data_IF_760664665027
#
_entry.id   IF_760664665027
#
_cell.length_a   1.000
_cell.length_b   1.000
_cell.length_c   1.000
_cell.angle_alpha   90.00
_cell.angle_beta   90.00
_cell.angle_gamma   90.00
#
_symmetry.space_group_name_H-M   'P 1'
#
loop_
_entity.id
_entity.type
_entity.pdbx_description
1 polymer ?
#
# COMPACT_ATOMS: atom_id res chain seq x y z
N UNK A 1 -25.87 2.25 -14.49
CA UNK A 1 -24.56 3.45 -14.64
C UNK A 1 -26.01 4.26 -14.00
N UNK A 2 -25.95 4.99 -13.57
CA UNK A 2 -26.86 6.43 -13.25
C UNK A 2 -26.05 7.69 -13.74
N UNK A 3 -26.62 8.40 -14.64
CA UNK A 3 -25.86 9.11 -14.86
C UNK A 3 -25.53 10.25 -14.32
N UNK A 4 -24.25 11.09 -14.22
CA UNK A 4 -23.83 12.15 -13.51
C UNK A 4 -25.18 13.46 -13.33
N UNK A 5 -25.93 13.76 -14.62
CA UNK A 5 -27.37 14.75 -14.69
C UNK A 5 -28.44 14.24 -13.58
N UNK A 6 -28.68 13.07 -13.73
CA UNK A 6 -29.64 12.65 -12.94
C UNK A 6 -29.44 12.72 -11.56
N UNK A 7 -28.26 12.87 -11.19
CA UNK A 7 -27.92 12.96 -9.74
C UNK A 7 -27.84 14.12 -9.33
N UNK A 8 -27.53 15.32 -10.31
CA UNK A 8 -27.53 16.35 -10.28
C UNK A 8 -28.78 17.14 -10.14
N UNK A 9 -29.69 16.79 -10.64
CA UNK A 9 -31.42 16.83 -11.16
C UNK A 9 -31.76 16.14 -9.47
N UNK A 10 -31.35 15.21 -8.95
CA UNK A 10 -32.09 15.02 -8.04
C UNK A 10 -31.75 15.27 -6.29
N UNK A 11 -30.16 15.98 -6.54
CA UNK A 11 -29.62 16.57 -5.58
C UNK A 11 -30.50 18.25 -5.79
N UNK A 12 -31.39 18.35 -7.17
CA UNK A 12 -31.43 20.33 -7.08
C UNK A 12 -32.75 20.17 -6.48
N UNK A 13 -33.52 18.86 -6.85
CA UNK A 13 -35.01 18.68 -6.49
C UNK A 13 -35.28 18.65 -4.73
N UNK A 14 -33.79 18.11 -3.95
CA UNK A 14 -33.88 18.00 -2.71
C UNK A 14 -34.22 19.68 -1.83
N UNK A 15 -33.96 20.62 -2.50
CA UNK A 15 -33.86 21.74 -1.85
C UNK A 15 -35.15 22.69 -2.73
N UNK A 16 -35.80 21.93 -3.32
CA UNK A 16 -37.20 22.34 -4.62
C UNK A 16 -37.81 22.23 -4.33
N UNK A 17 -38.46 20.98 -3.22
CA UNK A 17 -39.16 19.78 -2.88
C UNK A 17 -41.01 20.29 -2.73
N UNK A 18 -40.95 21.75 -2.54
CA UNK A 18 -42.16 22.73 -2.45
C UNK A 18 -42.72 23.39 -3.75
N UNK A 19 -41.93 23.26 -4.81
CA UNK A 19 -41.47 23.89 -6.16
C UNK A 19 -42.21 22.91 -6.80
N UNK A 20 -41.67 21.24 -6.52
CA UNK A 20 -42.01 20.41 -8.14
C UNK A 20 -43.53 20.18 -7.43
N UNK A 21 -43.79 19.79 -5.70
CA UNK A 21 -45.25 19.86 -5.35
C UNK A 21 -46.40 20.84 -6.10
N UNK A 22 -45.70 21.75 -6.16
CA UNK A 22 -46.77 22.57 -6.94
C UNK A 22 -46.93 22.93 -8.14
N UNK A 23 -45.68 22.25 -9.35
CA UNK A 23 -45.81 22.26 -10.79
C UNK A 23 -46.40 20.79 -11.31
N UNK A 24 -46.92 20.02 -10.25
CA UNK A 24 -47.28 18.38 -10.02
C UNK A 24 -49.19 18.65 -9.71
N UNK A 25 -49.26 19.48 -8.81
CA UNK A 25 -50.31 20.04 -8.59
C UNK A 25 -51.32 20.93 -10.15
N UNK A 26 -50.06 21.86 -10.73
CA UNK A 26 -50.67 22.39 -11.39
C UNK A 26 -51.14 21.93 -12.91
N UNK A 27 -49.86 20.32 -12.93
CA UNK A 27 -50.37 19.49 -14.06
C UNK A 27 -51.37 18.46 -14.24
N UNK A 28 -51.60 18.03 -12.35
CA UNK A 28 -52.91 17.82 -12.66
C UNK A 28 -54.34 17.95 -12.37
N UNK A 29 -54.45 19.51 -12.10
CA UNK A 29 -55.46 20.17 -12.26
C UNK A 29 -55.61 20.71 -14.05
N UNK A 30 -54.36 20.83 -14.96
CA UNK A 30 -54.43 20.86 -15.95
C UNK A 30 -54.85 19.62 -16.94
N UNK A 31 -54.94 18.49 -16.35
CA UNK A 31 -55.74 17.47 -16.47
C UNK A 31 -56.91 16.98 -16.36
N UNK A 32 -57.37 17.16 -15.41
CA UNK A 32 -58.80 17.79 -14.58
C UNK A 32 -59.69 18.30 -15.71
N UNK A 33 -59.27 19.49 -15.69
CA UNK A 33 -59.50 20.08 -16.21
C UNK A 33 -59.61 20.40 -18.09
N UNK A 34 -59.16 20.14 -18.69
CA UNK A 34 -59.16 19.65 -20.01
C UNK A 34 -59.12 18.25 -19.99
N UNK A 35 -59.83 17.24 -19.57
CA UNK A 35 -61.07 16.11 -19.42
C UNK A 35 -62.08 16.84 -19.12
N UNK A 36 -62.50 17.49 -18.39
CA UNK A 36 -63.58 18.37 -18.56
C UNK A 36 -64.53 18.66 -19.69
N UNK A 37 -63.64 19.85 -20.32
CA UNK A 37 -63.71 20.65 -21.29
C UNK A 37 -63.91 19.35 -22.64
N UNK A 38 -62.57 18.44 -22.99
CA UNK A 38 -63.11 17.26 -23.48
C UNK A 38 -64.79 16.65 -23.73
N UNK A 39 -65.34 16.57 -22.48
CA UNK A 39 -66.49 15.51 -22.14
C UNK A 39 -67.52 16.69 -22.60
N UNK A 40 -67.29 18.19 -22.16
CA UNK A 40 -68.23 18.88 -22.94
C UNK A 40 -68.30 19.51 -24.39
N UNK A 41 -67.29 18.93 -24.82
CA UNK A 41 -67.32 19.01 -26.40
C UNK A 41 -68.20 17.91 -27.02
N UNK A 42 -67.85 16.51 -25.70
CA UNK A 42 -68.26 15.08 -26.42
C UNK A 42 -69.74 15.39 -26.18
N UNK A 43 -70.59 16.33 -26.00
CA UNK A 43 -71.92 16.52 -25.58
C UNK A 43 -72.46 16.29 -24.32
N UNK A 44 -71.47 15.92 -22.95
CA UNK A 44 -72.30 16.07 -21.98
C UNK A 44 -72.46 17.60 -21.27
N UNK A 45 -73.21 17.70 -20.12
CA UNK A 45 -73.87 18.84 -19.58
C UNK A 45 -72.29 19.20 -18.74
N UNK A 46 -72.22 20.29 -18.87
CA UNK A 46 -70.68 20.78 -17.66
C UNK A 46 -70.99 20.08 -16.22
N UNK A 47 -72.35 20.29 -15.58
CA UNK A 47 -71.74 19.41 -13.97
C UNK A 47 -71.63 18.05 -14.37
N UNK A 48 -72.33 17.46 -15.34
CA UNK A 48 -72.39 15.76 -15.19
C UNK A 48 -70.98 15.26 -15.62
N UNK A 49 -70.02 16.45 -16.56
CA UNK A 49 -68.75 15.77 -16.81
C UNK A 49 -67.59 16.18 -15.70
N UNK A 50 -67.73 17.08 -14.83
CA UNK A 50 -67.25 17.90 -13.69
C UNK A 50 -67.61 16.46 -12.87
N UNK A 51 -68.58 15.78 -12.72
CA UNK A 51 -69.09 14.93 -11.41
C UNK A 51 -68.31 12.94 -12.25
N UNK A 52 -68.17 13.26 -13.34
CA UNK A 52 -67.89 12.17 -14.36
C UNK A 52 -66.08 11.87 -14.05
N UNK A 53 -65.34 13.06 -14.90
CA UNK A 53 -64.16 13.23 -14.07
C UNK A 53 -63.28 13.04 -12.63
N UNK A 54 -64.38 13.48 -11.74
CA UNK A 54 -63.87 13.33 -10.93
C UNK A 54 -64.04 11.77 -9.61
N UNK A 55 -65.32 11.29 -10.48
CA UNK A 55 -65.29 9.96 -9.81
C UNK A 55 -64.21 9.04 -10.95
N UNK A 56 -64.12 9.18 -11.74
CA UNK A 56 -63.11 8.48 -12.80
C UNK A 56 -61.64 8.48 -12.16
N UNK A 57 -61.01 9.78 -11.22
CA UNK A 57 -59.79 9.90 -11.27
C UNK A 57 -59.64 9.38 -9.72
N UNK A 58 -60.25 8.67 -8.57
CA UNK A 58 -60.85 7.91 -8.08
C UNK A 58 -60.24 9.12 -6.30
N UNK A 59 -60.29 10.20 -6.22
CA UNK A 59 -59.75 10.60 -5.34
C UNK A 59 -58.07 11.39 -5.48
N UNK A 60 -57.74 12.44 -6.23
CA UNK A 60 -56.33 12.94 -6.43
C UNK A 60 -55.53 12.95 -5.57
N UNK A 61 -56.05 12.83 -4.39
CA UNK A 61 -54.77 12.66 -3.03
C UNK A 61 -53.81 11.09 -3.38
N UNK A 62 -54.40 10.48 -3.62
CA UNK A 62 -54.37 8.78 -3.85
C UNK A 62 -53.34 9.02 -4.89
N UNK A 63 -53.87 9.50 -6.03
CA UNK A 63 -52.61 9.19 -6.99
C UNK A 63 -51.36 10.12 -6.97
N UNK A 64 -51.66 11.22 -5.96
CA UNK A 64 -50.43 12.01 -5.76
C UNK A 64 -49.46 11.19 -4.59
N UNK A 65 -49.98 10.32 -4.08
CA UNK A 65 -49.40 9.34 -2.79
C UNK A 65 -48.71 8.21 -3.68
N UNK A 66 -49.65 8.03 -4.50
CA UNK A 66 -48.38 6.55 -5.41
C UNK A 66 -47.50 7.35 -6.48
N UNK A 67 -47.54 8.40 -6.80
CA UNK A 67 -46.40 8.96 -7.49
C UNK A 67 -45.49 9.77 -6.91
N UNK A 68 -45.79 9.92 -5.88
CA UNK A 68 -44.69 9.96 -4.41
C UNK A 68 -44.12 8.94 -4.46
N UNK A 69 -44.58 7.47 -4.21
CA UNK A 69 -44.15 6.76 -3.56
C UNK A 69 -43.66 5.95 -4.57
N UNK A 70 -43.46 6.08 -5.61
CA UNK A 70 -42.72 5.99 -7.02
C UNK A 70 -41.07 6.17 -7.32
N UNK A 71 -40.96 7.47 -6.91
CA UNK A 71 -40.31 8.52 -7.09
C UNK A 71 -39.02 8.46 -6.40
N UNK A 72 -38.74 7.63 -4.95
CA UNK A 72 -37.73 7.29 -4.25
C UNK A 72 -37.26 8.53 -3.24
N UNK A 73 -38.19 9.72 -3.81
CA UNK A 73 -37.79 10.68 -3.10
C UNK A 73 -38.43 10.77 -1.43
N UNK A 74 -39.46 10.08 -1.03
CA UNK A 74 -39.23 9.74 0.07
C UNK A 74 -38.65 9.09 1.28
N UNK A 75 -37.67 7.88 0.73
CA UNK A 75 -36.60 7.82 1.54
C UNK A 75 -35.57 8.41 1.99
N UNK A 76 -35.35 9.74 0.92
CA UNK A 76 -33.93 10.82 0.52
C UNK A 76 -34.82 12.43 2.01
N UNK A 77 -36.15 12.27 2.05
CA UNK A 77 -36.91 13.47 2.78
C UNK A 77 -36.97 12.53 4.43
N UNK A 78 -37.38 11.50 4.37
CA UNK A 78 -37.20 10.78 5.27
C UNK A 78 -35.37 10.34 6.06
N UNK A 79 -34.52 10.22 4.82
CA UNK A 79 -33.21 10.44 6.05
C UNK A 79 -32.64 11.70 6.20
N UNK A 80 -33.24 12.65 5.01
CA UNK A 80 -32.85 14.12 5.89
C UNK A 80 -33.31 15.24 6.81
N UNK A 81 -34.76 14.28 6.68
CA UNK A 81 -35.86 14.42 8.31
C UNK A 81 -34.85 13.86 9.49
N UNK A 82 -34.65 12.68 9.81
CA UNK A 82 -33.88 12.00 10.30
C UNK A 82 -32.18 12.18 10.70
N UNK A 83 -31.61 13.16 9.89
CA UNK A 83 -30.11 13.39 10.18
C UNK A 83 -30.56 14.94 10.67
N UNK A 84 -31.46 15.67 10.27
CA UNK A 84 -31.78 16.91 10.91
C UNK A 84 -31.95 16.51 12.22
N UNK A 85 -33.11 15.69 12.77
CA UNK A 85 -33.97 15.08 13.74
C UNK A 85 -32.23 14.79 15.11
N UNK A 86 -31.38 14.24 14.22
CA UNK A 86 -29.86 13.67 15.41
C UNK A 86 -29.54 15.03 15.17
N UNK A 87 -28.92 15.50 14.34
CA UNK A 87 -27.79 16.87 14.79
C UNK A 87 -28.39 17.50 15.49
N UNK A 88 -30.16 17.68 15.58
CA UNK A 88 -30.20 18.58 16.92
C UNK A 88 -30.46 17.81 18.10
N UNK A 89 -30.69 16.67 18.28
CA UNK A 89 -30.44 15.68 19.21
C UNK A 89 -28.94 15.77 19.94
N UNK A 90 -28.41 15.78 19.29
CA UNK A 90 -26.46 16.13 19.68
C UNK A 90 -26.56 17.26 19.91
N UNK A 91 -26.95 18.39 19.35
CA UNK A 91 -26.67 19.98 20.19
C UNK A 91 -27.51 19.77 21.41
N UNK A 92 -28.70 19.06 21.83
CA UNK A 92 -29.30 19.11 23.09
C UNK A 92 -28.62 18.50 24.13
N UNK A 93 -27.54 17.52 23.47
CA UNK A 93 -26.45 16.43 24.75
C UNK A 93 -25.22 16.90 24.54
N UNK A 94 -24.91 17.79 24.93
CA UNK A 94 -23.34 17.88 24.31
C UNK A 94 -22.20 17.35 25.43
N UNK A 95 -22.31 16.83 26.71
CA UNK A 95 -22.10 16.28 26.90
C UNK A 95 -21.47 14.52 26.64
N UNK A 96 -22.68 13.94 26.27
CA UNK A 96 -22.64 12.34 25.72
C UNK A 96 -22.25 12.61 24.48
N UNK A 97 -22.37 13.79 23.89
CA UNK A 97 -21.77 13.43 22.41
C UNK A 97 -20.40 14.24 22.01
N UNK A 98 -19.72 15.03 23.33
CA UNK A 98 -18.65 15.19 23.37
C UNK A 98 -17.89 14.18 23.51
N UNK A 99 -18.20 13.15 24.42
CA UNK A 99 -17.34 11.68 24.55
C UNK A 99 -17.38 10.87 23.87
N UNK A 100 -18.83 10.53 23.16
CA UNK A 100 -18.92 9.48 22.21
C UNK A 100 -18.34 10.15 20.94
N UNK A 101 -18.17 11.30 19.85
CA UNK A 101 -17.23 12.12 19.12
C UNK A 101 -15.68 11.84 19.77
N UNK A 102 -15.20 12.07 21.38
CA UNK A 102 -14.11 11.75 21.58
C UNK A 102 -13.72 10.13 21.62
N UNK A 103 -14.16 9.74 21.99
CA UNK A 103 -13.84 8.58 22.03
C UNK A 103 -13.64 7.73 20.72
N UNK A 104 -14.24 7.94 19.50
CA UNK A 104 -14.51 7.50 18.21
C UNK A 104 -13.38 7.83 17.78
N UNK A 105 -13.48 9.67 17.23
CA UNK A 105 -11.65 10.01 16.83
C UNK A 105 -10.87 9.49 17.53
N UNK A 106 -10.58 9.30 18.91
CA UNK A 106 -9.53 8.60 19.02
C UNK A 106 -8.98 7.73 18.86
N UNK A 107 -10.31 6.51 18.86
CA UNK A 107 -9.96 5.39 18.42
C UNK A 107 -9.65 4.78 16.53
N UNK A 108 -10.27 5.77 16.16
CA UNK A 108 -10.08 6.07 14.62
C UNK A 108 -8.89 6.40 14.08
N UNK A 109 -8.51 7.53 14.95
CA UNK A 109 -7.61 8.27 14.80
C UNK A 109 -6.17 7.78 14.88
N UNK A 110 -6.20 6.98 15.83
CA UNK A 110 -4.90 5.69 16.40
C UNK A 110 -4.77 4.99 15.84
N UNK A 111 -6.01 4.51 15.18
CA UNK A 111 -5.89 3.38 14.44
C UNK A 111 -5.42 3.62 12.60
N UNK A 112 -6.01 4.52 12.24
CA UNK A 112 -5.42 5.28 11.20
C UNK A 112 -3.97 5.40 10.94
N UNK A 113 -3.48 5.81 12.28
CA UNK A 113 -1.94 6.61 12.22
C UNK A 113 -1.03 5.03 11.99
N UNK A 114 -1.62 4.20 12.93
CA UNK A 114 -0.90 2.98 13.22
C UNK A 114 -0.99 2.25 11.82
N UNK A 115 -2.08 2.47 11.15
CA UNK A 115 -2.57 1.58 10.09
C UNK A 115 -1.11 1.97 8.36
N UNK A 116 -1.13 3.24 8.88
CA UNK A 116 -0.53 4.42 7.78
C UNK A 116 1.07 4.13 8.12
N UNK A 117 1.51 4.01 9.36
CA UNK A 117 2.63 3.05 9.45
C UNK A 117 3.05 2.19 9.05
N UNK A 118 2.19 0.88 9.13
CA UNK A 118 2.08 -0.37 8.94
C UNK A 118 2.22 -0.44 7.16
N UNK A 119 2.03 0.27 6.34
CA UNK A 119 1.63 0.24 5.18
C UNK A 119 2.95 1.21 4.20
N UNK A 120 3.18 2.42 5.16
CA UNK A 120 4.73 2.82 5.08
C UNK A 120 5.73 1.83 5.56
N UNK A 121 5.85 1.15 5.99
CA UNK A 121 7.00 0.00 6.70
C UNK A 121 7.09 -0.95 5.73
N UNK A 122 5.78 -1.80 5.78
CA UNK A 122 5.33 -2.92 5.67
C UNK A 122 5.11 -3.60 4.15
N UNK A 123 3.99 -2.42 3.50
CA UNK A 123 3.75 -2.93 2.54
C UNK A 123 4.34 -2.23 1.39
N UNK A 124 4.59 -1.42 1.60
CA UNK A 124 5.82 -0.81 0.24
C UNK A 124 6.54 -1.52 -0.36
N UNK A 125 5.55 -2.24 -1.54
CA UNK A 125 6.80 -3.30 -2.68
C UNK A 125 7.55 -1.92 -3.10
N UNK A 126 8.71 -3.03 -3.30
CA UNK A 126 9.94 -2.66 -4.14
C UNK A 126 9.37 -2.42 -5.44
N UNK A 127 9.96 -1.38 -6.48
CA UNK A 127 9.79 -1.38 -7.81
C UNK A 127 10.23 -2.06 -8.89
N UNK A 128 9.62 -3.32 -8.82
CA UNK A 128 10.70 -3.99 -9.52
C UNK A 128 9.40 -5.18 -10.40
N UNK A 129 10.03 -5.78 -11.43
CA UNK A 129 8.94 -6.78 -11.97
C UNK A 129 8.66 -8.28 -10.36
N UNK A 130 7.48 -8.33 -10.78
CA UNK A 130 6.75 -10.05 -10.01
C UNK A 130 7.49 -9.49 -8.36
N UNK A 131 7.08 -8.63 -7.70
CA UNK A 131 7.83 -8.76 -6.21
C UNK A 131 7.54 -9.40 -5.54
N UNK A 132 6.40 -10.58 -5.12
CA UNK A 132 5.85 -11.63 -4.88
C UNK A 132 6.69 -13.06 -5.14
N UNK A 133 7.52 -12.82 -6.51
CA UNK A 133 8.41 -13.73 -6.33
C UNK A 133 9.79 -13.72 -5.86
N UNK A 134 10.24 -12.57 -5.06
CA UNK A 134 11.43 -12.45 -3.97
C UNK A 134 11.59 -12.91 -3.19
N UNK A 135 12.59 -13.46 -2.71
CA UNK A 135 12.95 -14.12 -1.46
C UNK A 135 14.24 -13.53 -1.23
N UNK A 136 13.99 -13.55 -0.05
CA UNK A 136 15.18 -12.71 0.99
C UNK A 136 15.71 -14.22 1.55
N UNK A 137 17.77 -14.71 1.44
CA UNK A 137 17.95 -15.17 1.90
C UNK A 137 18.38 -14.43 3.86
N UNK A 138 17.75 -15.18 4.53
CA UNK A 138 17.83 -14.48 6.15
C UNK A 138 16.28 -13.74 6.49
N UNK A 139 16.44 -12.93 7.30
CA UNK A 139 14.88 -12.10 8.20
C UNK A 139 14.66 -10.84 7.74
N UNK A 140 15.78 -10.72 6.73
CA UNK A 140 15.62 -9.70 5.86
C UNK A 140 16.29 -8.35 6.23
N UNK A 141 16.82 -8.29 7.41
CA UNK A 141 17.92 -7.15 7.68
C UNK A 141 19.18 -7.23 7.41
N UNK A 142 19.73 -6.00 6.99
CA UNK A 142 20.68 -5.38 5.84
C UNK A 142 21.98 -5.29 7.23
N UNK A 143 21.86 -5.98 8.40
CA UNK A 143 22.78 -6.10 9.50
C UNK A 143 22.64 -7.59 9.95
N UNK A 144 23.46 -8.07 9.36
CA UNK A 144 23.75 -9.93 9.52
C UNK A 144 24.65 -9.77 10.70
N UNK A 145 24.77 -10.61 11.83
CA UNK A 145 25.08 -10.77 12.54
C UNK A 145 25.50 -12.74 12.43
N UNK A 146 26.19 -13.56 12.43
CA UNK A 146 26.29 -14.84 12.51
C UNK A 146 25.78 -15.01 13.88
N UNK A 147 25.06 -15.49 13.96
CA UNK A 147 24.20 -15.62 15.18
C UNK A 147 24.20 -17.28 15.64
N UNK A 148 25.71 -17.27 16.27
CA UNK A 148 25.63 -18.84 16.92
C UNK A 148 24.85 -19.17 17.62
N UNK A 149 23.82 -18.48 18.48
CA UNK A 149 22.81 -19.79 19.29
C UNK A 149 21.73 -20.01 18.50
N UNK A 150 21.48 -19.43 17.61
CA UNK A 150 20.14 -20.25 16.89
C UNK A 150 20.19 -20.42 15.12
N UNK A 151 21.59 -20.82 15.27
CA UNK A 151 21.85 -21.38 13.56
C UNK A 151 21.18 -20.37 12.29
N UNK A 152 21.06 -19.67 12.74
CA UNK A 152 20.16 -18.57 11.56
C UNK A 152 21.09 -17.76 10.88
N UNK A 153 21.33 -17.62 9.38
CA UNK A 153 22.39 -17.17 8.76
C UNK A 153 21.71 -16.10 7.92
N UNK A 154 21.70 -14.94 8.08
CA UNK A 154 21.40 -13.75 7.44
C UNK A 154 22.27 -12.95 6.31
N UNK A 155 23.61 -13.18 6.65
CA UNK A 155 25.04 -12.59 5.91
C UNK A 155 25.65 -14.29 5.22
N UNK A 156 26.29 -13.64 4.14
CA UNK A 156 26.77 -14.92 3.39
C UNK A 156 28.00 -14.46 2.60
N UNK A 157 28.90 -15.22 2.37
CA UNK A 157 30.34 -15.33 1.93
C UNK A 157 30.49 -15.48 0.60
N UNK A 158 31.05 -14.73 -0.13
CA UNK A 158 30.82 -14.78 -1.89
C UNK A 158 31.49 -15.95 -2.67
N UNK A 159 32.15 -17.19 -2.02
CA UNK A 159 32.24 -18.05 -2.27
C UNK A 159 30.61 -19.21 -2.05
N UNK A 160 30.24 -19.03 -0.51
CA UNK A 160 28.46 -19.59 -0.52
C UNK A 160 27.61 -19.37 -1.86
N UNK A 161 27.55 -17.69 -2.35
CA UNK A 161 26.51 -17.65 -3.04
C UNK A 161 26.96 -18.03 -4.72
N UNK A 162 27.85 -18.41 -4.49
CA UNK A 162 28.19 -19.21 -6.02
C UNK A 162 27.50 -20.43 -5.97
N UNK A 163 27.52 -21.24 -5.36
CA UNK A 163 26.77 -22.62 -4.94
C UNK A 163 25.33 -22.32 -4.83
N UNK A 164 24.75 -21.56 -4.24
CA UNK A 164 23.77 -20.83 -4.25
C UNK A 164 22.99 -20.80 -4.95
N UNK A 165 23.76 -19.95 -5.98
CA UNK A 165 22.96 -19.62 -7.38
C UNK A 165 22.63 -20.39 -8.75
N UNK A 166 23.21 -21.30 -8.31
CA UNK A 166 23.05 -22.81 -9.25
C UNK A 166 21.55 -23.58 -8.85
N UNK A 167 21.15 -23.11 -7.84
CA UNK A 167 19.67 -23.64 -7.66
C UNK A 167 18.51 -23.50 -7.98
N UNK A 168 18.32 -24.90 -8.77
CA UNK A 168 16.95 -24.57 -9.89
C UNK A 168 15.94 -24.29 -9.64
N UNK A 169 15.77 -24.18 -8.24
CA UNK A 169 14.81 -23.34 -7.50
C UNK A 169 14.12 -22.04 -8.00
N UNK A 170 15.24 -21.33 -8.51
CA UNK A 170 15.36 -19.89 -8.94
C UNK A 170 15.16 -19.91 -10.29
N UNK A 171 14.67 -18.87 -11.11
CA UNK A 171 15.23 -18.03 -12.01
C UNK A 171 16.31 -17.54 -12.17
N UNK A 172 16.85 -16.83 -10.76
CA UNK A 172 18.28 -16.43 -10.69
C UNK A 172 18.51 -15.78 -8.97
N UNK A 173 19.39 -15.84 -8.65
CA UNK A 173 19.68 -15.52 -7.04
C UNK A 173 20.86 -14.70 -7.48
N UNK A 174 21.15 -12.97 -6.86
CA UNK A 174 21.78 -12.12 -6.96
C UNK A 174 22.45 -11.72 -5.63
N UNK A 175 23.49 -11.06 -5.81
CA UNK A 175 24.25 -10.73 -4.16
C UNK A 175 24.08 -9.28 -4.22
N UNK A 176 24.45 -8.71 -3.31
CA UNK A 176 24.71 -7.55 -2.93
C UNK A 176 25.30 -7.42 -1.57
N UNK A 177 26.41 -6.39 -1.34
CA UNK A 177 27.63 -5.70 -0.56
C UNK A 177 26.08 -5.46 0.74
N UNK A 178 26.61 -6.05 2.06
CA UNK A 178 25.52 -5.33 3.01
C UNK A 178 25.70 -4.08 3.18
N UNK A 179 26.51 -3.22 2.72
CA UNK A 179 27.03 -1.91 3.37
C UNK A 179 26.92 -1.09 1.66
N UNK A 180 26.80 0.30 2.00
CA UNK A 180 27.01 1.13 0.70
C UNK A 180 27.91 1.59 1.29
N UNK A 181 29.07 1.67 -0.05
CA UNK A 181 30.75 2.39 -0.29
C UNK A 181 30.79 3.38 -0.20
N UNK A 182 31.48 4.52 0.45
CA UNK A 182 31.81 5.61 0.24
C UNK A 182 32.47 5.89 -0.85
N UNK A 183 32.10 6.55 -2.30
CA UNK A 183 32.75 6.65 -3.03
C UNK A 183 33.04 8.27 -3.51
N UNK A 184 34.23 8.04 -3.84
CA UNK A 184 35.28 9.61 -4.78
C UNK A 184 34.88 9.49 -6.10
N UNK A 185 34.10 9.82 -6.77
CA UNK A 185 33.69 10.03 -8.07
C UNK A 185 34.27 11.63 -8.65
N UNK A 186 34.96 11.08 -9.77
CA UNK A 186 35.24 12.60 -10.49
C UNK A 186 35.20 11.97 -12.28
N UNK A 187 34.56 12.77 -12.98
CA UNK A 187 34.93 12.83 -14.37
C UNK A 187 35.93 12.58 -15.17
N UNK A 188 36.25 11.99 -16.00
CA UNK A 188 38.18 11.99 -16.51
C UNK A 188 37.82 12.75 -17.49
N UNK A 189 39.23 13.37 -17.42
CA UNK A 189 39.50 14.80 -17.92
C UNK A 189 39.27 15.82 -17.55
N UNK A 190 38.71 16.26 -16.22
CA UNK A 190 38.72 17.09 -15.47
C UNK A 190 40.10 17.44 -14.59
N UNK A 191 39.99 19.16 -15.06
CA UNK A 191 40.98 19.94 -14.75
C UNK A 191 41.52 19.20 -13.21
N UNK A 192 43.25 19.03 -13.36
CA UNK A 192 43.19 18.95 -11.17
C UNK A 192 42.33 19.41 -10.38
N UNK A 193 41.62 20.84 -10.29
CA UNK A 193 40.73 21.52 -9.59
C UNK A 193 39.38 20.93 -9.65
N UNK A 194 39.20 20.17 -10.56
CA UNK A 194 37.41 19.97 -10.58
C UNK A 194 37.21 18.69 -9.17
N UNK A 195 36.41 19.31 -8.24
CA UNK A 195 36.45 18.43 -7.42
C UNK A 195 36.11 17.20 -7.14
N UNK A 196 36.42 16.46 -6.66
CA UNK A 196 35.39 14.72 -6.48
C UNK A 196 34.07 15.07 -5.65
N UNK A 197 33.20 14.51 -6.15
CA UNK A 197 32.39 14.16 -5.44
C UNK A 197 31.62 13.02 -4.98
N UNK A 198 31.23 13.06 -3.69
CA UNK A 198 31.09 12.22 -2.83
C UNK A 198 29.63 11.25 -3.33
N UNK A 199 29.73 9.79 -3.47
CA UNK A 199 28.89 9.28 -4.13
C UNK A 199 28.48 8.32 -2.83
N UNK A 200 27.59 7.18 -3.11
CA UNK A 200 27.15 5.79 -2.87
C UNK A 200 27.27 4.69 -3.46
N UNK A 201 28.26 3.98 -3.29
CA UNK A 201 28.45 2.98 -4.16
C UNK A 201 27.39 1.56 -3.74
N UNK A 202 26.91 0.77 -4.36
CA UNK A 202 26.74 -0.84 -4.07
C UNK A 202 27.34 -1.57 -4.95
N UNK A 203 28.18 -2.48 -4.07
CA UNK A 203 28.68 -4.03 -4.98
C UNK A 203 27.77 -4.81 -5.05
N UNK A 204 27.70 -5.14 -6.66
CA UNK A 204 26.09 -5.94 -6.86
C UNK A 204 26.68 -7.12 -7.85
N UNK A 205 26.12 -8.52 -7.72
CA UNK A 205 26.68 -9.69 -8.83
C UNK A 205 25.52 -9.02 -10.09
N UNK A 206 26.68 -9.13 -11.05
CA UNK A 206 26.35 -8.38 -12.13
C UNK A 206 25.00 -9.23 -13.00
N UNK A 207 24.00 -10.28 -12.26
CA UNK A 207 23.19 -10.65 -12.74
C UNK A 207 21.72 -9.80 -11.75
N UNK A 208 22.15 -8.62 -11.27
CA UNK A 208 21.45 -8.20 -9.64
C UNK A 208 19.97 -7.49 -10.60
N UNK A 209 20.10 -6.92 -11.55
CA UNK A 209 18.97 -5.76 -12.31
C UNK A 209 18.25 -6.69 -13.28
N UNK A 210 19.09 -8.26 -13.50
CA UNK A 210 18.26 -9.23 -13.93
C UNK A 210 17.02 -9.90 -13.53
N UNK A 211 17.65 -9.92 -12.37
CA UNK A 211 16.67 -10.94 -10.86
C UNK A 211 16.12 -9.55 -10.86
N UNK A 212 16.52 -8.79 -10.33
CA UNK A 212 14.97 -7.55 -10.27
C UNK A 212 14.05 -7.37 -10.70
N UNK A 213 14.54 -7.60 -12.39
CA UNK A 213 13.59 -7.26 -13.38
C UNK A 213 13.47 -5.86 -13.79
N UNK A 214 14.56 -5.03 -13.51
CA UNK A 214 14.73 -3.30 -13.64
C UNK A 214 15.53 -3.54 -14.99
N UNK A 215 14.72 -2.28 -15.71
CA UNK A 215 15.56 -2.13 -17.14
C UNK A 215 15.77 -0.58 -16.96
N UNK A 216 16.90 -0.56 -17.25
CA UNK A 216 17.70 0.97 -17.75
C UNK A 216 16.80 1.91 -18.09
N UNK A 217 16.69 3.16 -17.60
CA UNK A 217 16.14 4.28 -18.31
C UNK A 217 16.59 5.02 -19.92
N UNK A 218 18.20 4.62 -19.77
CA UNK A 218 19.12 4.87 -20.76
C UNK A 218 20.12 4.25 -20.37
N UNK A 219 20.57 3.91 -21.63
CA UNK A 219 21.78 2.64 -21.93
C UNK A 219 21.19 1.24 -21.52
N UNK A 220 22.45 0.97 -20.74
CA UNK A 220 22.07 -0.85 -20.41
C UNK A 220 22.04 -1.04 -18.90
N UNK A 221 21.70 -1.83 -18.22
CA UNK A 221 22.45 -2.26 -16.81
C UNK A 221 23.40 -3.11 -16.96
N UNK A 222 24.15 -3.54 -15.78
CA UNK A 222 25.16 -4.78 -15.69
C UNK A 222 24.47 -5.90 -16.07
N UNK A 223 25.28 -6.67 -16.75
CA UNK A 223 24.86 -8.06 -17.28
C UNK A 223 25.93 -9.26 -16.88
N UNK A 224 26.01 -10.72 -17.30
CA UNK A 224 26.79 -11.50 -16.39
C UNK A 224 28.06 -11.23 -16.88
N UNK A 225 28.21 -10.48 -18.73
CA UNK A 225 30.09 -10.49 -18.86
C UNK A 225 30.34 -9.08 -18.66
N UNK A 226 30.35 -8.63 -17.46
CA UNK A 226 30.58 -7.58 -17.06
C UNK A 226 30.81 -7.74 -15.19
N UNK A 227 30.73 -9.07 -15.12
CA UNK A 227 31.43 -10.31 -13.99
C UNK A 227 32.65 -11.24 -14.80
N UNK A 228 33.06 -10.62 -15.55
CA UNK A 228 34.28 -11.24 -16.46
C UNK A 228 35.42 -10.82 -15.84
N UNK A 229 36.77 -11.80 -15.31
CA UNK A 229 37.79 -11.23 -14.88
C UNK A 229 38.41 -9.62 -15.39
N UNK A 230 38.81 -9.78 -17.23
CA UNK A 230 38.94 -9.20 -17.60
C UNK A 230 37.90 -7.93 -18.26
N UNK A 231 36.46 -8.00 -18.01
CA UNK A 231 35.71 -7.57 -18.62
C UNK A 231 36.16 -5.47 -18.04
N UNK A 232 35.88 -4.74 -18.64
CA UNK A 232 36.35 -3.43 -18.65
C UNK A 232 35.49 -3.00 -17.22
N UNK A 233 35.84 -2.60 -16.41
CA UNK A 233 34.82 -1.90 -15.24
C UNK A 233 33.48 -0.54 -15.71
N UNK A 234 32.58 -0.97 -15.44
CA UNK A 234 31.30 -0.59 -15.90
C UNK A 234 30.18 -0.50 -14.41
N UNK A 235 29.72 0.55 -14.59
CA UNK A 235 28.87 1.58 -13.77
C UNK A 235 27.79 1.66 -13.99
N UNK A 236 26.83 1.00 -13.49
CA UNK A 236 25.08 2.27 -13.45
C UNK A 236 25.06 3.11 -12.59
N UNK A 237 24.64 3.94 -13.10
CA UNK A 237 24.58 5.08 -12.20
C UNK A 237 22.72 5.41 -11.70
N UNK A 238 22.16 6.32 -11.04
CA UNK A 238 20.68 6.09 -10.45
C UNK A 238 20.68 7.57 -11.61
N UNK A 239 19.10 7.59 -11.34
CA UNK A 239 18.49 8.62 -12.05
C UNK A 239 18.55 10.04 -11.02
N UNK A 240 18.50 9.63 -9.67
CA UNK A 240 19.00 10.76 -8.98
C UNK A 240 20.48 11.76 -9.10
N UNK A 241 21.30 10.76 -9.05
CA UNK A 241 23.15 10.76 -9.33
C UNK A 241 23.34 11.77 -10.90
N UNK A 242 22.41 11.31 -11.55
CA UNK A 242 22.15 11.68 -13.25
C UNK A 242 21.64 12.71 -13.39
N UNK A 243 20.35 13.17 -12.52
CA UNK A 243 19.90 14.49 -12.72
C UNK A 243 20.50 15.72 -11.80
N UNK A 244 20.80 15.60 -11.01
CA UNK A 244 21.76 16.17 -9.36
C UNK A 244 23.01 16.92 -10.38
N UNK A 245 24.26 15.76 -10.95
CA UNK A 245 25.37 15.71 -11.62
C UNK A 245 25.09 16.01 -12.98
N UNK A 246 24.53 15.89 -13.70
CA UNK A 246 25.01 15.35 -15.31
C UNK A 246 23.27 16.29 -15.55
N UNK A 247 22.62 16.69 -14.86
CA UNK A 247 21.23 17.57 -15.66
C UNK A 247 20.94 16.94 -16.88
N UNK A 248 20.49 15.88 -16.32
CA UNK A 248 20.19 14.86 -17.48
C UNK A 248 20.67 14.64 -18.73
N UNK A 249 21.41 15.23 -18.87
CA UNK A 249 22.56 15.02 -20.33
C UNK A 249 22.74 13.31 -20.75
N UNK A 250 22.36 12.87 -21.53
CA UNK A 250 22.37 11.55 -21.97
C UNK A 250 23.71 10.94 -22.85
N UNK A 251 24.74 11.89 -22.49
CA UNK A 251 26.35 11.97 -22.91
C UNK A 251 26.94 11.07 -21.63
N UNK A 252 25.64 11.67 -20.36
CA UNK A 252 26.76 11.05 -19.01
C UNK A 252 26.76 9.15 -19.58
N UNK A 253 25.81 8.89 -20.48
CA UNK A 253 26.09 6.91 -20.53
C UNK A 253 27.29 6.98 -21.64
N UNK A 254 28.09 6.32 -21.62
CA UNK A 254 29.66 6.20 -22.03
C UNK A 254 31.09 6.71 -21.62
N UNK A 255 30.65 8.04 -20.98
CA UNK A 255 31.38 8.92 -20.10
C UNK A 255 31.98 7.71 -19.18
N UNK A 256 33.38 7.92 -18.90
CA UNK A 256 34.45 7.87 -17.67
C UNK A 256 34.25 8.29 -16.61
N UNK A 257 33.88 7.52 -15.36
CA UNK A 257 34.57 8.17 -14.13
C UNK A 257 35.59 7.71 -13.41
N UNK A 258 36.31 8.09 -12.75
CA UNK A 258 37.60 8.11 -11.85
C UNK A 258 36.71 7.36 -10.79
N UNK A 259 36.90 6.03 -10.26
CA UNK A 259 36.10 5.98 -8.83
C UNK A 259 36.80 5.45 -7.68
N UNK A 260 37.29 6.21 -6.77
CA UNK A 260 38.51 5.78 -6.07
C UNK A 260 39.65 5.24 -6.95
N UNK A 261 39.96 6.40 -7.52
CA UNK A 261 41.10 6.24 -8.59
C UNK A 261 40.79 5.26 -9.67
N UNK A 262 39.76 4.48 -9.66
CA UNK A 262 39.46 3.10 -10.84
C UNK A 262 38.66 3.98 -11.93
N UNK A 263 39.15 3.96 -13.24
CA UNK A 263 38.06 4.62 -14.30
C UNK A 263 36.93 3.39 -14.47
N UNK A 264 35.54 3.56 -14.41
CA UNK A 264 34.40 3.03 -14.83
C UNK A 264 33.61 3.58 -15.88
N UNK A 265 33.23 3.17 -16.96
CA UNK A 265 32.89 3.78 -18.28
C UNK A 265 30.61 3.65 -17.23
N UNK A 266 30.23 4.55 -17.54
CA UNK A 266 28.63 4.59 -17.12
C UNK A 266 28.09 3.93 -18.58
N UNK A 267 27.66 3.01 -18.30
CA UNK A 267 27.13 1.94 -19.12
C UNK A 267 25.58 2.26 -18.96
N UNK A 268 25.00 3.11 -18.08
CA UNK A 268 23.17 3.02 -17.85
C UNK A 268 23.09 3.85 -17.03
N UNK A 269 21.86 4.27 -16.93
CA UNK A 269 21.19 4.87 -15.55
C UNK A 269 19.91 4.20 -15.08
N UNK A 270 19.58 4.28 -14.08
CA UNK A 270 18.36 3.09 -13.52
C UNK A 270 16.89 4.39 -13.93
N UNK A 271 15.75 3.42 -13.89
CA UNK A 271 14.73 4.13 -13.87
C UNK A 271 14.72 5.41 -12.49
N UNK A 272 13.62 6.24 -12.99
CA UNK A 272 13.41 7.24 -11.46
C UNK A 272 12.77 6.62 -9.92
N UNK A 273 12.33 5.76 -10.33
CA UNK A 273 11.19 4.66 -9.14
C UNK A 273 12.10 3.62 -8.76
N UNK A 274 13.52 3.13 -8.84
CA UNK A 274 14.42 2.57 -8.55
C UNK A 274 15.77 2.83 -7.75
N UNK A 275 15.77 2.56 -6.28
CA UNK A 275 16.15 2.94 -5.69
C UNK A 275 17.49 2.13 -5.01
N UNK A 276 17.54 1.03 -5.38
CA UNK A 276 17.98 -0.36 -4.89
C UNK A 276 17.20 -0.83 -4.14
N UNK A 277 17.87 -2.29 -3.28
CA UNK A 277 16.95 -3.36 -2.76
C UNK A 277 16.73 -2.67 -1.40
N UNK A 278 17.13 -1.74 -0.83
CA UNK A 278 16.78 -1.44 0.32
C UNK A 278 15.90 0.11 0.11
N UNK A 279 14.66 0.33 0.34
CA UNK A 279 14.27 1.77 0.58
C UNK A 279 14.31 2.52 2.00
N UNK A 280 15.25 2.01 2.79
CA UNK A 280 15.79 2.97 4.00
C UNK A 280 16.82 3.40 4.27
N UNK A 281 17.47 4.41 4.42
CA UNK A 281 18.46 4.78 4.78
C UNK A 281 19.59 5.95 3.74
N UNK A 282 20.48 5.61 3.32
CA UNK A 282 21.04 6.31 2.32
C UNK A 282 20.99 5.32 1.40
N UNK A 283 20.87 6.29 -0.19
CA UNK A 283 20.30 5.68 -1.31
C UNK A 283 22.00 5.03 -2.03
N UNK A 284 22.05 4.12 -3.15
CA UNK A 284 22.79 4.26 -4.23
C UNK A 284 22.68 4.73 -5.13
N UNK A 285 24.02 5.67 -5.22
CA UNK A 285 24.35 6.97 -6.09
C UNK A 285 24.91 5.85 -7.29
N UNK A 286 25.78 4.50 -7.15
CA UNK A 286 26.50 4.09 -7.92
C UNK A 286 26.11 2.28 -7.86
N UNK A 287 25.62 1.37 -8.89
CA UNK A 287 25.92 -0.07 -9.04
C UNK A 287 27.15 -0.37 -9.57
N UNK A 288 28.06 -1.24 -8.88
CA UNK A 288 28.82 -1.67 -9.69
C UNK A 288 29.57 -2.87 -9.62
N UNK A 289 30.13 -3.66 -10.51
CA UNK A 289 30.23 -5.27 -10.29
C UNK A 289 30.92 -5.69 -9.44
N UNK A 290 30.25 -6.83 -8.48
CA UNK A 290 31.00 -7.19 -7.48
C UNK A 290 32.34 -7.58 -7.47
N UNK A 291 32.98 -8.12 -8.42
CA UNK A 291 34.09 -8.93 -8.71
C UNK A 291 35.35 -8.03 -8.31
N UNK A 292 35.02 -6.34 -9.00
CA UNK A 292 35.82 -5.32 -8.63
C UNK A 292 35.82 -4.35 -7.24
N UNK A 293 35.41 -5.62 -6.11
CA UNK A 293 35.59 -5.26 -4.70
C UNK A 293 37.38 -4.89 -4.47
N UNK A 294 38.23 -5.74 -5.15
CA UNK A 294 39.01 -5.41 -4.53
C UNK A 294 40.15 -4.33 -4.81
N UNK A 295 39.33 -3.71 -6.62
CA UNK A 295 39.78 -2.61 -6.61
C UNK A 295 39.06 -0.92 -6.43
N UNK A 296 37.82 -1.09 -5.76
CA UNK A 296 37.26 -0.14 -5.40
C UNK A 296 37.16 -0.04 -4.10
N UNK A 297 37.64 -1.17 -3.46
CA UNK A 297 38.12 -1.04 -1.85
C UNK A 297 39.36 -1.33 -1.54
N UNK A 298 40.31 -0.40 -2.26
CA UNK A 298 41.73 -0.08 -2.01
C UNK A 298 41.91 -0.39 -0.75
N UNK A 299 43.23 -1.74 -0.06
CA UNK A 299 43.72 -1.92 0.81
C UNK A 299 43.36 -2.52 1.48
N UNK A 300 42.31 -3.59 1.13
CA UNK A 300 41.80 -4.49 1.60
C UNK A 300 42.28 -5.87 1.09
N UNK A 301 42.06 -6.86 1.67
CA UNK A 301 42.02 -8.34 1.37
C UNK A 301 41.05 -8.56 0.14
N UNK A 302 40.85 -9.66 -0.71
CA UNK A 302 39.84 -10.01 -1.48
C UNK A 302 38.87 -10.82 -0.56
N UNK A 303 37.67 -10.40 -0.48
CA UNK A 303 36.68 -10.91 0.33
C UNK A 303 36.00 -11.96 -0.60
N UNK A 304 36.28 -11.97 -2.01
CA UNK A 304 35.87 -12.91 -3.15
C UNK A 304 35.89 -14.20 -3.26
N UNK A 305 37.11 -14.06 -2.29
CA UNK A 305 37.87 -15.65 -2.18
C UNK A 305 37.88 -16.58 -0.54
N UNK A 306 37.60 -15.65 0.63
CA UNK A 306 37.54 -16.19 1.45
C UNK A 306 35.66 -16.75 1.53
N UNK A 307 35.74 -18.14 2.09
CA UNK A 307 34.96 -18.48 2.61
C UNK A 307 34.47 -18.28 3.95
N UNK A 308 34.81 -17.97 5.05
CA UNK A 308 34.84 -17.19 6.11
C UNK A 308 34.55 -15.72 6.32
N UNK A 309 34.51 -15.05 5.71
CA UNK A 309 33.71 -13.36 5.20
C UNK A 309 32.29 -13.50 5.11
N UNK A 310 31.79 -13.34 5.95
CA UNK A 310 30.35 -12.67 5.20
C UNK A 310 30.40 -11.60 4.84
N UNK A 311 30.10 -11.03 3.52
CA UNK A 311 29.94 -9.58 3.62
C UNK A 311 28.68 -9.25 2.36
N UNK A 312 27.82 -10.01 2.54
CA UNK A 312 26.69 -10.09 1.34
C UNK A 312 25.63 -10.67 1.66
N UNK A 313 24.88 -9.85 1.16
CA UNK A 313 23.31 -10.33 1.05
C UNK A 313 22.60 -10.69 -0.37
N UNK A 314 21.68 -11.81 0.00
CA UNK A 314 21.50 -12.42 -0.95
C UNK A 314 19.31 -12.37 -1.34
N UNK A 315 19.29 -11.63 -2.52
CA UNK A 315 18.34 -12.35 -3.21
C UNK A 315 17.61 -13.04 -3.95
N UNK A 316 16.78 -13.97 -4.11
CA UNK A 316 16.12 -14.53 -5.09
C UNK A 316 15.19 -14.79 -5.98
N UNK A 317 14.62 -14.89 -7.04
CA UNK A 317 13.51 -14.91 -7.97
C UNK A 317 13.39 -16.03 -7.73
N UNK A 318 11.70 -16.52 -7.31
CA UNK A 318 11.61 -17.83 -7.34
C UNK A 318 10.79 -18.32 -8.82
N UNK A 319 11.11 -19.36 -9.12
CA UNK A 319 10.12 -19.83 -10.46
C UNK A 319 8.73 -20.21 -10.23
N UNK A 320 7.87 -19.40 -11.02
CA UNK A 320 6.13 -19.84 -10.57
C UNK A 320 5.50 -20.38 -9.77
N UNK A 321 5.99 -22.12 -10.24
CA UNK A 321 5.15 -22.74 -9.98
C UNK A 321 6.21 -23.46 -8.78
N UNK A 322 6.98 -22.65 -7.95
CA UNK A 322 8.45 -23.74 -7.07
C UNK A 322 7.63 -23.04 -5.71
N UNK A 323 7.27 -23.65 -4.47
CA UNK A 323 7.01 -23.13 -2.96
C UNK A 323 7.98 -22.96 -2.65
N UNK A 324 8.12 -22.08 -1.71
CA UNK A 324 9.24 -21.39 -0.99
C UNK A 324 9.71 -22.29 -0.11
N UNK A 325 8.73 -23.30 0.70
CA UNK A 325 8.98 -24.41 1.19
C UNK A 325 9.93 -25.24 0.72
N UNK A 326 9.99 -25.27 -0.28
CA UNK A 326 10.58 -26.34 -1.39
C UNK A 326 12.05 -26.24 -1.74
N UNK A 327 11.89 -24.49 -2.04
CA UNK A 327 13.50 -23.57 -1.94
C UNK A 327 14.34 -23.53 -1.01
N UNK A 328 13.41 -23.45 0.49
CA UNK A 328 14.11 -23.44 1.30
C UNK A 328 14.87 -24.68 1.84
N UNK A 329 14.32 -25.88 1.32
CA UNK A 329 14.93 -27.54 1.78
C UNK A 329 16.05 -27.52 0.72
N UNK A 330 15.93 -26.87 -0.55
CA UNK A 330 17.05 -26.94 -1.18
C UNK A 330 18.05 -26.01 -0.75
N UNK A 331 17.72 -25.03 -0.98
CA UNK A 331 18.66 -23.88 -0.35
C UNK A 331 19.82 -24.72 0.66
N UNK A 332 18.90 -25.06 1.89
CA UNK A 332 19.48 -25.72 3.17
C UNK A 332 20.25 -26.93 2.90
N UNK A 333 19.97 -27.92 2.12
CA UNK A 333 21.08 -28.71 1.48
C UNK A 333 22.02 -28.47 1.02
N UNK A 334 22.11 -27.35 0.04
CA UNK A 334 23.55 -26.95 -0.20
C UNK A 334 24.16 -25.95 0.40
N UNK A 335 23.80 -24.97 1.55
CA UNK A 335 24.31 -24.82 2.91
C UNK A 335 25.18 -25.12 3.79
N UNK A 336 24.05 -26.35 4.03
CA UNK A 336 24.79 -27.57 5.17
C UNK A 336 25.92 -28.37 4.53
N UNK A 337 26.00 -28.88 3.14
CA UNK A 337 26.83 -29.17 2.42
C UNK A 337 28.09 -28.17 2.60
N UNK A 338 28.36 -27.29 2.21
CA UNK A 338 29.32 -26.13 1.80
C UNK A 338 29.57 -25.80 3.54
N UNK A 339 28.90 -25.82 4.39
CA UNK A 339 29.53 -25.65 5.84
C UNK A 339 30.22 -27.10 6.16
N UNK A 340 29.78 -28.07 5.71
CA UNK A 340 30.33 -29.18 5.87
C UNK A 340 32.08 -29.26 5.29
N UNK A 341 32.09 -28.85 4.10
CA UNK A 341 33.40 -28.87 3.23
C UNK A 341 34.36 -27.74 3.91
N UNK A 342 33.76 -26.30 4.61
CA UNK A 342 34.60 -25.58 4.79
C UNK A 342 35.15 -26.08 6.39
N UNK A 343 34.37 -27.29 7.20
CA UNK A 343 34.76 -27.69 8.59
C UNK A 343 36.01 -28.92 8.04
N UNK A 344 36.05 -28.94 7.03
CA UNK A 344 36.88 -30.06 7.02
C UNK A 344 36.91 -31.68 7.83
N UNK A 345 37.62 -32.54 7.45
CA UNK A 345 37.56 -33.79 7.95
C UNK A 345 37.50 -34.22 9.58
N UNK A 346 38.03 -33.29 10.42
CA UNK A 346 38.28 -33.03 12.20
C UNK A 346 36.87 -32.77 12.55
N UNK A 347 36.15 -32.88 12.46
CA UNK A 347 34.89 -32.57 13.05
C UNK A 347 34.69 -32.92 14.06
N UNK A 348 34.78 -31.91 15.51
CA UNK A 348 33.92 -32.62 16.46
C UNK A 348 32.36 -32.84 16.85
N UNK A 349 32.37 -33.96 17.67
CA UNK A 349 30.89 -34.24 17.37
C UNK A 349 29.55 -32.71 17.59
N UNK A 350 30.13 -32.26 18.22
CA UNK A 350 29.02 -30.92 19.08
C UNK A 350 28.93 -29.99 18.12
N UNK A 351 30.38 -29.82 16.97
CA UNK A 351 30.36 -28.61 16.04
C UNK A 351 29.53 -29.43 14.91
N UNK A 352 29.97 -30.81 14.29
CA UNK A 352 28.58 -31.19 13.49
C UNK A 352 27.01 -30.84 13.99
N UNK A 353 27.03 -31.49 15.05
CA UNK A 353 25.49 -31.09 15.27
C UNK A 353 24.73 -29.44 15.22
N UNK A 354 25.83 -28.53 15.34
CA UNK A 354 25.46 -27.29 15.03
C UNK A 354 25.43 -27.12 13.80
N UNK A 355 26.22 -27.66 13.21
CA UNK A 355 26.19 -27.64 11.56
C UNK A 355 25.04 -28.12 10.54
N UNK A 356 24.23 -29.26 11.39
CA UNK A 356 23.15 -29.84 10.81
C UNK A 356 22.23 -28.86 11.54
N UNK A 357 21.94 -28.36 12.47
CA UNK A 357 21.22 -27.79 13.00
C UNK A 357 21.05 -25.76 12.08
N UNK A 358 21.96 -25.62 11.37
CA UNK A 358 22.67 -24.70 10.76
C UNK A 358 21.26 -24.51 9.62
N UNK A 359 20.48 -23.30 9.27
CA UNK A 359 19.40 -23.29 7.93
C UNK A 359 19.74 -21.92 7.90
N UNK A 360 19.26 -21.61 6.55
CA UNK A 360 18.90 -20.01 5.99
C UNK A 360 17.67 -20.06 5.87
N UNK A 361 17.05 -18.84 6.52
CA UNK A 361 15.48 -19.02 6.36
C UNK A 361 15.16 -18.39 4.84
N UNK A 362 14.30 -18.65 4.16
CA UNK A 362 13.55 -17.81 3.30
C UNK A 362 12.67 -17.26 3.05
N UNK A 363 12.43 -15.72 3.20
CA UNK A 363 11.55 -14.61 3.56
C UNK A 363 10.92 -14.09 2.63
N UNK A 364 9.75 -13.59 2.45
CA UNK A 364 9.42 -12.92 1.40
C UNK A 364 9.83 -11.19 1.21
N UNK A 365 10.75 -11.58 -0.05
CA UNK A 365 11.31 -9.96 -0.26
C UNK A 365 10.81 -8.92 -1.45
N UNK A 366 9.65 -9.09 -1.61
CA UNK A 366 8.81 -8.29 -2.34
C UNK A 366 8.72 -6.81 -2.05
N UNK A 367 9.12 -6.31 -0.89
CA UNK A 367 8.99 -5.35 -0.15
C UNK A 367 10.11 -4.90 0.18
N UNK A 368 11.96 -5.50 -0.57
CA UNK A 368 13.06 -5.38 -0.33
C UNK A 368 13.55 -5.45 1.65
N UNK A 369 14.68 -5.21 1.14
CA UNK A 369 15.68 -5.23 3.09
C UNK A 369 15.32 -4.11 3.44
N UNK A 370 14.96 -4.38 4.81
CA UNK A 370 14.41 -3.43 5.38
C UNK A 370 14.53 -3.81 7.18
N UNK A 371 15.60 -3.01 7.80
CA UNK A 371 16.00 -3.30 9.34
C UNK A 371 14.55 -2.81 10.01
N UNK A 372 14.25 -1.37 9.99
CA UNK A 372 12.77 -1.57 10.37
C UNK A 372 11.77 -2.39 10.37
N UNK A 373 11.55 -3.29 9.32
CA UNK A 373 10.66 -4.19 8.89
C UNK A 373 10.93 -5.67 10.17
N UNK A 374 12.39 -5.35 9.38
CA UNK A 374 12.87 -6.72 10.34
C UNK A 374 12.76 -6.40 12.30
N UNK A 375 13.15 -5.69 12.56
CA UNK A 375 12.62 -5.42 14.01
C UNK A 375 11.62 -5.07 14.86
N UNK A 376 10.72 -4.21 14.21
CA UNK A 376 9.47 -3.53 14.60
C UNK A 376 8.29 -4.42 14.27
N UNK A 377 8.45 -5.45 13.26
CA UNK A 377 7.29 -6.07 12.44
C UNK A 377 6.25 -6.81 13.50
N UNK A 378 7.17 -7.44 15.03
CA UNK A 378 6.40 -8.00 15.30
C UNK A 378 5.44 -7.41 16.90
N UNK A 379 6.39 -5.81 16.78
CA UNK A 379 5.56 -4.59 18.55
C UNK A 379 4.46 -3.83 17.39
N UNK A 380 4.74 -3.81 16.01
CA UNK A 380 3.51 -3.02 14.96
C UNK A 380 2.43 -4.01 15.10
N UNK A 381 2.41 -5.26 14.64
CA UNK A 381 1.04 -6.01 15.02
C UNK A 381 0.99 -6.25 16.70
N UNK A 382 1.53 -6.29 17.39
CA UNK A 382 1.08 -6.20 18.77
C UNK A 382 0.21 -4.53 18.99
N UNK A 383 0.90 -3.67 18.92
CA UNK A 383 -0.01 -2.61 18.97
C UNK A 383 -0.62 -2.38 18.06
N UNK A 384 -0.83 -2.96 16.80
CA UNK A 384 -1.95 -2.94 16.26
C UNK A 384 -3.43 -3.41 16.75
N UNK A 385 -3.28 -4.92 17.04
CA UNK A 385 -4.19 -5.40 17.67
C UNK A 385 -4.86 -4.40 18.98
N UNK A 386 -4.11 -3.91 20.18
CA UNK A 386 -4.36 -3.00 21.18
C UNK A 386 -5.00 -2.23 20.72
N UNK A 387 -4.89 -1.70 19.85
CA UNK A 387 -5.39 -0.28 19.09
C UNK A 387 -6.80 -0.37 18.45
N UNK A 388 -6.30 -1.75 17.93
CA UNK A 388 -7.92 -2.33 17.64
C UNK A 388 -8.47 -3.18 18.88
N UNK A 389 -8.24 -3.89 19.90
CA UNK A 389 -9.42 -3.68 21.31
C UNK A 389 -9.76 -2.25 21.86
N UNK A 390 -9.19 -1.66 21.66
CA UNK A 390 -9.35 -0.34 22.35
C UNK A 390 -10.38 0.60 21.96
N UNK A 391 -10.04 0.52 19.94
CA UNK A 391 -11.49 0.92 19.51
C UNK A 391 -12.44 -0.02 19.80
N UNK A 392 -12.50 -1.51 20.02
CA UNK A 392 -13.79 -2.29 20.53
C UNK A 392 -14.38 -1.76 21.59
N UNK A 393 -13.40 -1.14 22.38
CA UNK A 393 -13.88 -0.81 23.95
C UNK A 393 -14.55 0.49 24.00
N UNK A 394 -14.21 1.29 23.10
CA UNK A 394 -14.88 2.62 22.71
C UNK A 394 -16.18 2.61 21.97
N UNK A 395 -16.26 1.55 21.19
CA UNK A 395 -17.36 1.28 20.57
C UNK A 395 -18.15 0.83 21.68
N UNK A 396 -17.89 -0.59 22.63
CA UNK A 396 -18.89 -0.45 23.09
C UNK A 396 -19.48 0.62 24.42
N UNK A 397 -18.40 1.12 24.77
CA UNK A 397 -18.36 2.49 25.93
C UNK A 397 -19.93 3.56 24.93
N UNK A 398 -19.53 3.76 23.88
CA UNK A 398 -20.73 4.27 23.31
C UNK A 398 -22.31 3.23 23.28
N UNK A 399 -22.16 2.21 22.79
CA UNK A 399 -23.27 1.42 22.82
C UNK A 399 -24.05 1.14 24.18
N UNK A 400 -23.05 1.27 25.03
CA UNK A 400 -23.77 1.35 26.75
C UNK A 400 -24.37 2.57 26.58
N UNK A 401 -23.53 3.89 26.23
CA UNK A 401 -24.24 5.00 26.49
C UNK A 401 -25.39 5.56 26.09
N UNK A 402 -25.40 4.79 24.99
CA UNK A 402 -26.56 5.04 24.03
C UNK A 402 -28.03 4.09 24.07
N UNK A 403 -28.05 2.31 24.88
CA UNK A 403 -28.95 1.84 25.19
C UNK A 403 -29.25 2.44 26.67
N UNK A 404 -28.35 3.25 27.51
CA UNK A 404 -28.58 3.56 28.72
C UNK A 404 -29.93 4.54 28.74
N UNK A 405 -29.59 5.11 27.60
CA UNK A 405 -30.54 6.21 27.05
C UNK A 405 -31.57 5.97 26.49
N UNK A 406 -32.00 5.45 25.76
CA UNK A 406 -32.72 3.99 25.93
C UNK A 406 -33.69 4.40 26.52
N UNK A 407 -33.12 3.14 26.89
CA UNK A 407 -33.81 3.06 28.28
C UNK A 407 -34.22 3.99 29.26
N UNK A 408 -33.61 5.15 29.61
CA UNK A 408 -34.42 6.86 30.06
C UNK A 408 -35.26 7.07 29.89
N UNK A 409 -35.58 7.18 28.38
CA UNK A 409 -36.42 7.43 27.30
C UNK A 409 -37.72 6.30 27.32
N UNK A 410 -37.49 5.10 27.88
CA UNK A 410 -38.77 4.32 27.70
C UNK A 410 -39.96 4.76 28.57
N UNK A 411 -39.71 5.22 29.64
CA UNK A 411 -40.74 5.54 30.54
C UNK A 411 -41.36 6.92 29.52
N UNK A 412 -40.81 7.88 28.74
CA UNK A 412 -41.31 8.94 27.77
C UNK A 412 -41.95 8.50 26.79
N UNK A 413 -41.30 7.10 26.28
CA UNK A 413 -41.91 6.41 25.33
C UNK A 413 -43.54 5.82 25.37
N UNK A 414 -43.37 5.28 26.65
CA UNK A 414 -44.72 4.38 26.84
C UNK A 414 -45.39 4.99 27.54
N UNK A 415 -45.63 6.33 27.78
CA UNK A 415 -46.18 7.67 27.86
C UNK A 415 -47.01 7.95 26.70
N UNK A 416 -46.34 8.11 25.44
CA UNK A 416 -46.58 8.43 24.18
C UNK A 416 -47.54 7.07 23.45
N UNK A 417 -47.24 6.05 24.01
CA UNK A 417 -48.15 4.93 23.29
C UNK A 417 -48.97 4.62 24.03
N UNK A 418 -49.30 5.06 25.59
CA UNK A 418 -50.36 4.89 26.15
C UNK A 418 -51.52 6.21 25.83
N UNK A 419 -51.08 7.62 25.14
CA UNK A 419 -51.72 8.74 24.55
C UNK A 419 -52.20 7.96 23.61
N UNK A 420 -51.47 7.47 22.72
CA UNK A 420 -51.81 6.89 21.40
C UNK A 420 -51.51 8.16 20.34
N UNK A 421 -51.64 7.52 18.98
CA UNK A 421 -51.16 8.84 18.43
C UNK A 421 -52.62 10.26 18.21
N UNK A 422 -52.67 10.67 18.60
CA UNK A 422 -53.41 11.80 18.98
C UNK A 422 -53.81 12.47 17.42
N UNK A 423 -54.92 11.81 16.75
CA UNK A 423 -55.53 12.66 15.85
C UNK A 423 -54.67 14.35 14.93
N UNK A 424 -54.53 13.42 13.37
CA UNK A 424 -53.82 14.46 12.68
C UNK A 424 -55.49 14.78 12.24
N UNK A 425 -56.43 15.56 12.78
CA UNK A 425 -57.87 16.34 12.58
C UNK A 425 -58.49 17.15 13.55
N UNK A 426 -58.52 18.38 12.56
CA UNK A 426 -59.48 19.50 12.73
C UNK A 426 -59.39 20.11 14.00
N UNK A 427 -58.33 21.46 14.12
CA UNK A 427 -59.51 22.41 14.49
C UNK A 427 -58.36 23.81 14.28
N UNK A 428 -59.12 24.81 13.51
CA UNK A 428 -58.28 26.27 13.20
C UNK A 428 -58.60 26.97 12.64
N UNK A 429 -60.37 27.71 12.46
CA UNK A 429 -60.77 28.69 11.95
C UNK A 429 -61.72 29.39 12.92
N UNK A 430 -61.03 30.08 13.74
CA UNK A 430 -61.46 31.63 14.00
C UNK A 430 -60.31 32.55 14.23
#
# INVERSE_FOLDING_TARGET
>A
MISLSTLLRRLRSLFLGSHLDRDMDEELRFHVERQIEDNILAGMNPEEARYAVLRSFGGLDHVKEECRDARGFRFLEELLQDLRYGARMLRRSPGVTAVAVLSLALGIGANTAIFTLINAVMLKALPVQNPEQLVLFGDGSSRGFVSGLTGRWNIFSYPLYEHLREDRSFQGVCAFRTQLDRLSVRPQGGTGNTPAELAWGRLVSANYFLVLGVQAAVGRTLSPDDDLPDAPPAAVMSYDFWNRAFNLDRSAVGQVLIVNGTPFTVVGVTPPEFFGESLEGELADFWLPMTLQPRVMQGRESALKDPELNWINLIGRLKPAVPVEQAQASVNVTFQRFLKQQAGSNLMPERERELERSHIALTPGGGGVSNLRALYSRPLHVVLAAVALVLVIACANVANLLLSRAAAREKEISMRLALGPLARGSCGSC
#
